data_IF_397902706181
#
_entry.id   IF_397902706181
#
_cell.length_a   1.000
_cell.length_b   1.000
_cell.length_c   1.000
_cell.angle_alpha   90.00
_cell.angle_beta   90.00
_cell.angle_gamma   90.00
#
_symmetry.space_group_name_H-M   'P 1'
#
loop_
_entity.id
_entity.type
_entity.pdbx_description
1 polymer ?
#
# COMPACT_ATOMS: atom_id res chain seq x y z
N UNK A 1 32.15 -15.93 -8.82
CA UNK A 1 31.76 -14.06 -9.49
C UNK A 1 32.62 -13.70 -8.12
N UNK A 2 33.64 -12.94 -8.42
CA UNK A 2 34.09 -12.22 -7.14
C UNK A 2 33.31 -10.88 -7.11
N UNK A 3 32.36 -10.61 -6.40
CA UNK A 3 31.85 -9.03 -5.92
C UNK A 3 32.31 -7.99 -5.64
N UNK A 4 32.35 -6.75 -6.53
CA UNK A 4 32.74 -5.44 -5.49
C UNK A 4 32.61 -5.69 -4.35
N UNK A 5 33.48 -4.99 -2.95
CA UNK A 5 33.21 -4.69 -1.70
C UNK A 5 32.77 -3.29 -0.95
N UNK A 6 31.66 -3.33 -0.57
CA UNK A 6 31.58 -1.99 0.36
C UNK A 6 31.37 -2.93 2.05
N UNK A 7 32.22 -1.91 2.72
CA UNK A 7 32.25 -2.41 4.23
C UNK A 7 31.45 -1.35 5.39
N UNK A 8 30.53 -1.80 6.17
CA UNK A 8 30.00 -1.00 7.10
C UNK A 8 30.63 -0.63 8.12
N UNK A 9 30.50 0.46 8.60
CA UNK A 9 31.11 1.22 9.73
C UNK A 9 30.85 0.35 11.30
N UNK A 10 31.72 0.45 12.19
CA UNK A 10 31.42 -0.61 13.59
C UNK A 10 30.48 -0.46 13.94
N UNK A 11 29.80 -1.43 14.22
CA UNK A 11 28.26 -1.26 15.16
C UNK A 11 27.02 -1.67 14.48
N UNK A 12 27.08 -0.91 13.26
CA UNK A 12 26.14 -0.95 11.95
C UNK A 12 25.52 -2.05 11.56
N UNK A 13 26.69 -3.78 11.38
CA UNK A 13 26.14 -4.86 11.10
C UNK A 13 25.27 -5.08 11.71
N UNK A 14 25.06 -5.16 13.32
CA UNK A 14 23.56 -5.71 13.50
C UNK A 14 22.72 -5.92 13.09
N UNK A 15 22.75 -3.89 12.70
CA UNK A 15 20.80 -3.89 11.62
C UNK A 15 20.66 -4.88 10.44
N UNK A 16 21.78 -5.14 10.04
CA UNK A 16 21.88 -5.97 8.80
C UNK A 16 22.15 -7.36 9.20
N UNK A 17 22.34 -7.84 10.04
CA UNK A 17 22.50 -9.40 11.06
C UNK A 17 21.07 -9.75 11.03
N UNK A 18 20.63 -8.76 11.92
CA UNK A 18 19.31 -8.72 12.42
C UNK A 18 17.78 -8.70 11.39
N UNK A 19 18.44 -8.61 10.09
CA UNK A 19 17.13 -8.63 9.45
C UNK A 19 17.17 -7.20 7.87
N UNK A 20 17.40 -6.03 8.85
CA UNK A 20 17.33 -5.04 7.87
C UNK A 20 18.45 -5.17 6.95
N UNK A 21 17.79 -4.23 5.35
CA UNK A 21 17.63 -4.73 4.04
C UNK A 21 18.06 -3.57 3.55
N UNK A 22 17.76 -2.31 3.83
CA UNK A 22 18.67 -0.80 3.71
C UNK A 22 19.44 -0.54 4.34
N UNK A 23 20.46 0.05 3.67
CA UNK A 23 21.76 0.62 4.32
C UNK A 23 21.72 1.75 3.79
N UNK A 24 21.93 2.78 4.97
CA UNK A 24 22.53 4.12 4.37
C UNK A 24 24.06 4.26 4.12
N UNK A 25 24.14 5.85 3.29
CA UNK A 25 25.24 6.29 3.22
C UNK A 25 26.09 6.69 4.53
N UNK A 26 25.63 6.83 4.87
CA UNK A 26 26.38 7.00 6.93
C UNK A 26 26.43 5.86 7.16
N UNK A 27 26.19 4.41 7.00
CA UNK A 27 26.20 3.63 7.48
C UNK A 27 27.96 2.65 6.87
N UNK A 28 27.87 2.86 6.00
CA UNK A 28 29.05 2.59 5.22
C UNK A 28 30.47 3.39 5.28
N UNK A 29 31.80 2.93 5.78
CA UNK A 29 33.09 3.10 6.45
C UNK A 29 33.66 3.22 5.00
N UNK A 30 33.87 2.64 3.47
CA UNK A 30 34.39 2.45 2.62
C UNK A 30 33.09 1.70 1.18
N UNK A 31 33.90 2.43 0.48
CA UNK A 31 33.41 1.33 -0.96
C UNK A 31 34.49 0.48 -1.72
N UNK A 32 34.64 -0.07 -2.64
CA UNK A 32 35.66 -0.37 -3.49
C UNK A 32 35.66 1.10 -4.35
N UNK A 33 36.44 1.03 -4.94
CA UNK A 33 36.68 2.08 -6.22
C UNK A 33 36.26 1.52 -7.56
N UNK A 34 36.16 0.34 -7.48
CA UNK A 34 35.56 -0.11 -8.67
C UNK A 34 33.67 -0.87 -8.59
N UNK A 35 33.09 -0.30 -7.41
CA UNK A 35 32.16 -0.21 -7.13
C UNK A 35 31.05 0.90 -8.21
N UNK A 36 30.30 0.36 -9.80
CA UNK A 36 29.47 1.06 -9.98
C UNK A 36 28.25 0.88 -9.39
N UNK A 37 27.50 2.27 -9.55
CA UNK A 37 26.11 2.19 -9.22
C UNK A 37 25.02 1.80 -10.08
N UNK A 38 24.28 0.70 -9.22
CA UNK A 38 23.54 -0.32 -9.50
C UNK A 38 24.15 -1.78 -9.77
N UNK A 39 25.41 -1.87 -9.88
CA UNK A 39 25.71 -3.18 -9.46
C UNK A 39 25.82 -4.04 -8.56
N UNK A 40 26.08 -5.35 -7.90
CA UNK A 40 25.77 -6.00 -6.87
C UNK A 40 27.27 -6.43 -6.04
N UNK A 41 27.29 -6.27 -4.64
CA UNK A 41 28.41 -5.93 -3.76
C UNK A 41 28.04 -6.89 -2.51
N UNK A 42 29.49 -7.22 -2.31
CA UNK A 42 29.28 -7.95 -1.28
C UNK A 42 29.72 -6.80 -0.14
N UNK A 43 28.48 -6.45 0.99
CA UNK A 43 28.56 -6.01 2.38
C UNK A 43 29.70 -6.85 3.59
N UNK A 44 30.36 -5.76 3.90
CA UNK A 44 31.32 -6.68 4.51
C UNK A 44 31.11 -5.90 6.29
N UNK A 45 31.06 -6.68 7.32
CA UNK A 45 31.12 -5.66 8.58
C UNK A 45 32.35 -5.25 8.63
N UNK A 46 32.81 -4.59 9.89
CA UNK A 46 34.32 -3.91 10.45
C UNK A 46 35.23 -4.42 10.84
N UNK A 47 35.00 -5.93 10.99
CA UNK A 47 36.01 -7.01 10.78
C UNK A 47 36.47 -7.76 9.67
N UNK A 48 35.67 -7.08 7.93
CA UNK A 48 35.94 -7.66 6.84
C UNK A 48 35.24 -9.16 6.57
N UNK A 49 34.55 -9.30 7.43
CA UNK A 49 33.84 -10.70 7.49
C UNK A 49 32.23 -10.07 6.43
N UNK A 50 31.96 -11.08 5.87
CA UNK A 50 30.84 -11.22 4.79
C UNK A 50 29.53 -11.05 5.96
N UNK A 51 28.22 -9.59 5.71
CA UNK A 51 27.41 -9.74 6.45
C UNK A 51 26.58 -9.58 5.17
N UNK A 52 26.37 -9.48 3.90
CA UNK A 52 25.15 -9.43 3.10
C UNK A 52 26.07 -9.19 1.90
N UNK A 53 25.02 -9.66 0.69
CA UNK A 53 25.04 -9.13 -0.80
C UNK A 53 23.67 -8.03 -0.75
N UNK A 54 23.80 -7.17 -2.03
CA UNK A 54 22.98 -6.50 -2.66
C UNK A 54 22.98 -5.28 -3.48
N UNK A 55 22.77 -4.50 -4.00
CA UNK A 55 22.73 -3.49 -5.14
C UNK A 55 23.11 -2.29 -4.26
N UNK A 56 24.21 -1.97 -4.68
CA UNK A 56 24.89 -0.68 -4.42
C UNK A 56 24.41 0.64 -5.12
N UNK A 57 24.38 1.97 -4.46
CA UNK A 57 24.30 3.23 -5.64
C UNK A 57 24.86 4.46 -4.74
N UNK A 58 26.12 4.77 -5.06
CA UNK A 58 26.37 5.76 -4.46
C UNK A 58 25.79 7.34 -4.12
N UNK A 59 25.03 7.44 -5.37
CA UNK A 59 24.16 8.71 -5.28
C UNK A 59 22.97 8.53 -4.52
N UNK A 60 22.53 7.15 -3.95
CA UNK A 60 21.15 7.17 -3.24
C UNK A 60 21.56 7.48 -1.50
N UNK A 61 20.87 7.96 -1.00
CA UNK A 61 20.97 7.89 0.57
C UNK A 61 20.77 6.79 1.14
N UNK A 62 19.80 5.79 0.26
CA UNK A 62 19.89 4.35 0.24
C UNK A 62 20.92 3.91 -0.08
N UNK A 63 22.40 3.86 0.15
CA UNK A 63 23.34 3.12 -0.60
C UNK A 63 23.36 1.34 -0.67
N UNK A 64 23.08 0.55 0.44
CA UNK A 64 23.03 -1.02 -0.21
C UNK A 64 21.40 -0.69 0.00
N UNK A 65 21.12 -1.69 -1.06
CA UNK A 65 19.58 -2.84 -0.86
C UNK A 65 20.19 -4.15 -0.61
N UNK A 66 20.15 -4.79 0.63
CA UNK A 66 20.01 -6.14 0.57
C UNK A 66 19.26 -6.83 0.37
N UNK A 67 20.33 -7.90 -0.89
CA UNK A 67 19.37 -9.03 -1.53
C UNK A 67 19.31 -10.65 -0.41
N UNK A 68 21.15 -10.67 -0.13
CA UNK A 68 20.69 -12.04 0.55
C UNK A 68 21.86 -11.99 1.37
N UNK A 69 21.53 -12.72 2.69
CA UNK A 69 22.79 -12.53 3.70
C UNK A 69 23.60 -14.04 3.84
N UNK A 70 23.46 -14.73 2.86
CA UNK A 70 23.89 -16.33 2.27
C UNK A 70 25.12 -15.71 1.37
N UNK A 71 26.33 -15.59 1.76
CA UNK A 71 27.59 -15.55 0.91
C UNK A 71 27.57 -16.62 -0.13
N UNK A 72 26.74 -17.43 -0.37
CA UNK A 72 26.82 -18.83 -1.32
C UNK A 72 25.76 -19.02 -2.29
N UNK A 73 24.81 -18.04 -1.76
CA UNK A 73 23.77 -16.99 -3.18
C UNK A 73 24.30 -16.15 -4.32
N UNK A 74 24.57 -16.68 -4.73
CA UNK A 74 24.55 -15.77 -6.27
C UNK A 74 23.18 -15.10 -6.53
N UNK A 75 23.53 -13.79 -7.03
CA UNK A 75 21.93 -13.04 -7.75
C UNK A 75 22.11 -13.14 -9.24
N UNK A 76 21.84 -14.18 -9.39
CA UNK A 76 21.57 -14.42 -11.54
C UNK A 76 19.71 -14.29 -11.42
N UNK A 77 19.64 -14.63 -12.78
CA UNK A 77 18.30 -14.73 -12.85
C UNK A 77 17.25 -15.64 -12.12
N UNK A 78 18.02 -17.11 -11.84
CA UNK A 78 17.06 -18.36 -10.74
C UNK A 78 16.90 -17.34 -9.18
N UNK A 79 17.94 -16.98 -9.01
CA UNK A 79 17.60 -15.87 -7.71
C UNK A 79 15.69 -15.11 -7.97
N UNK A 80 16.12 -13.87 -8.68
CA UNK A 80 14.93 -13.32 -8.82
C UNK A 80 13.71 -14.31 -8.85
N UNK A 81 13.56 -15.45 -9.91
CA UNK A 81 12.67 -16.09 -10.24
C UNK A 81 12.01 -17.25 -9.21
N UNK A 82 13.11 -17.25 -8.14
CA UNK A 82 12.70 -18.21 -6.87
C UNK A 82 12.19 -17.09 -6.10
N UNK A 83 12.87 -16.23 -5.92
CA UNK A 83 12.25 -14.80 -4.84
C UNK A 83 10.49 -14.37 -5.50
N UNK A 84 10.25 -14.28 -6.96
CA UNK A 84 8.92 -13.88 -7.08
C UNK A 84 8.12 -15.35 -6.98
N UNK A 85 8.66 -16.16 -7.22
CA UNK A 85 7.84 -17.30 -7.53
C UNK A 85 7.27 -18.15 -5.77
N UNK A 86 8.23 -17.94 -4.79
CA UNK A 86 8.20 -18.18 -3.44
C UNK A 86 7.35 -16.86 -3.19
N UNK A 87 7.32 -15.65 -3.13
CA UNK A 87 6.33 -14.80 -3.03
C UNK A 87 5.04 -14.84 -3.09
N UNK A 88 4.38 -15.36 -4.43
CA UNK A 88 3.36 -15.71 -5.31
C UNK A 88 2.63 -16.71 -4.63
N UNK A 89 3.31 -18.19 -4.44
CA UNK A 89 3.10 -19.05 -3.51
C UNK A 89 2.41 -18.67 -2.13
N UNK A 90 3.21 -17.78 -1.46
CA UNK A 90 2.61 -17.61 -0.32
C UNK A 90 0.85 -16.85 -1.13
N UNK A 91 0.91 -15.81 -1.45
CA UNK A 91 -0.29 -15.74 -1.86
C UNK A 91 -1.28 -16.17 -2.09
N UNK A 92 -1.38 -17.41 -3.41
CA UNK A 92 -1.98 -18.43 -3.11
C UNK A 92 -2.21 -19.17 -1.95
N UNK A 93 -1.32 -19.76 -1.07
CA UNK A 93 -1.58 -20.23 -0.40
C UNK A 93 -2.61 -19.51 1.17
N UNK A 94 -2.49 -17.82 1.21
CA UNK A 94 -3.56 -17.31 1.36
C UNK A 94 -4.98 -17.02 1.13
N UNK A 95 -4.81 -17.78 -0.12
CA UNK A 95 -6.61 -17.44 -0.79
C UNK A 95 -6.46 -16.50 -2.27
N UNK A 96 -5.37 -15.95 -2.28
CA UNK A 96 -5.45 -14.64 -3.30
C UNK A 96 -5.00 -15.37 -5.01
N UNK A 97 -5.63 -15.14 -5.97
CA UNK A 97 -5.94 -15.88 -7.06
C UNK A 97 -5.79 -14.71 -8.15
N UNK A 98 -7.35 -13.55 -7.94
CA UNK A 98 -7.45 -12.88 -9.34
C UNK A 98 -6.82 -11.78 -9.07
N UNK A 99 -6.63 -10.73 -7.85
CA UNK A 99 -6.11 -9.42 -8.09
C UNK A 99 -5.36 -10.01 -6.43
N UNK A 100 -4.08 -9.44 -6.46
CA UNK A 100 -3.26 -9.11 -5.52
C UNK A 100 -2.10 -8.82 -5.28
N UNK A 101 -1.09 -7.83 -4.64
CA UNK A 101 0.40 -7.33 -4.50
C UNK A 101 0.77 -9.32 -4.34
N UNK A 102 1.71 -9.33 -5.65
CA UNK A 102 2.33 -10.75 -5.33
C UNK A 102 3.62 -10.36 -5.16
N UNK A 103 4.48 -9.14 -5.66
CA UNK A 103 5.80 -8.70 -4.67
C UNK A 103 5.41 -7.10 -3.78
N UNK A 104 5.96 -7.42 -2.76
CA UNK A 104 6.19 -6.49 -1.90
C UNK A 104 7.39 -6.10 -1.24
N UNK A 105 8.26 -5.78 -2.14
CA UNK A 105 9.63 -5.07 -2.01
C UNK A 105 10.38 -6.08 -0.92
N UNK A 106 10.86 -5.06 0.15
CA UNK A 106 11.95 -5.50 1.50
C UNK A 106 11.34 -6.71 1.88
N UNK A 107 9.91 -7.09 2.06
CA UNK A 107 9.52 -7.97 2.87
C UNK A 107 9.00 -9.05 1.92
N UNK A 108 9.71 -9.36 1.26
CA UNK A 108 9.15 -10.65 -0.07
C UNK A 108 11.18 -10.90 -0.54
N UNK A 109 11.42 -9.75 0.21
CA UNK A 109 13.49 -10.07 -0.20
C UNK A 109 13.61 -9.44 -1.78
N UNK A 110 12.81 -8.67 -2.10
CA UNK A 110 13.30 -8.21 -3.21
C UNK A 110 13.47 -6.26 -3.01
N UNK A 111 13.98 -5.76 -2.34
CA UNK A 111 13.37 -4.81 -2.40
C UNK A 111 13.97 -3.56 -3.34
N UNK A 112 12.90 -2.76 -3.59
CA UNK A 112 12.36 -1.65 -4.62
C UNK A 112 11.62 -2.56 -5.51
N UNK A 113 11.43 -3.78 -5.33
CA UNK A 113 10.38 -4.59 -6.58
C UNK A 113 9.16 -4.31 -5.83
N UNK A 114 8.06 -3.59 -6.97
CA UNK A 114 6.46 -4.14 -6.67
C UNK A 114 6.00 -4.66 -7.96
N UNK A 115 5.27 -5.89 -7.53
CA UNK A 115 4.58 -6.42 -8.52
C UNK A 115 2.82 -6.33 -8.47
N UNK A 116 2.18 -6.33 -8.74
CA UNK A 116 0.97 -6.22 -8.71
C UNK A 116 -0.11 -7.16 -9.96
N UNK A 117 -0.67 -7.83 -9.24
CA UNK A 117 -1.35 -8.81 -10.26
C UNK A 117 -3.13 -8.35 -10.58
N UNK A 118 -3.58 -8.17 -11.73
CA UNK A 118 -5.20 -7.74 -11.78
C UNK A 118 -5.59 -8.14 -12.64
N UNK A 119 -6.31 -9.16 -12.30
CA UNK A 119 -6.78 -10.40 -13.01
C UNK A 119 -6.18 -11.08 -14.15
N UNK A 120 -5.55 -11.01 -15.35
CA UNK A 120 -4.81 -11.18 -16.55
C UNK A 120 -3.72 -10.62 -16.69
N UNK A 121 -3.87 -9.09 -16.21
CA UNK A 121 -2.64 -8.37 -16.38
C UNK A 121 -1.58 -8.28 -14.80
N UNK A 122 -0.27 -7.79 -15.39
CA UNK A 122 0.61 -7.36 -14.17
C UNK A 122 0.78 -5.83 -14.54
N UNK A 123 0.97 -5.32 -13.48
CA UNK A 123 1.96 -3.89 -13.00
C UNK A 123 3.09 -4.13 -12.21
N UNK A 124 3.88 -3.60 -12.57
CA UNK A 124 5.18 -3.68 -11.76
C UNK A 124 5.84 -2.16 -11.66
N UNK A 125 6.72 -2.09 -10.68
CA UNK A 125 7.28 -0.98 -10.37
C UNK A 125 8.88 -1.42 -9.59
N UNK A 126 10.06 -0.64 -10.50
CA UNK A 126 11.07 -0.74 -9.74
C UNK A 126 11.66 0.49 -9.50
N UNK A 127 11.80 0.24 -8.08
CA UNK A 127 11.96 2.06 -6.88
C UNK A 127 14.07 2.15 -7.24
N UNK A 128 14.36 0.82 -7.60
CA UNK A 128 16.06 1.28 -7.67
C UNK A 128 17.14 0.53 -8.74
N UNK A 129 17.85 1.28 -8.80
CA UNK A 129 18.83 1.77 -10.19
C UNK A 129 19.09 0.11 -10.47
N UNK A 130 19.50 -1.05 -9.20
CA UNK A 130 20.15 -2.26 -9.04
C UNK A 130 19.12 -3.13 -10.29
N UNK A 131 18.18 -2.93 -9.81
CA UNK A 131 16.82 -3.60 -9.98
C UNK A 131 16.71 -3.32 -11.44
N UNK A 132 16.61 -1.73 -12.10
CA UNK A 132 17.08 -1.86 -13.15
C UNK A 132 17.11 -2.33 -14.81
N UNK A 133 18.61 -2.76 -13.86
CA UNK A 133 19.32 -3.73 -14.67
C UNK A 133 18.87 -4.87 -15.25
N UNK A 134 18.49 -5.37 -14.63
CA UNK A 134 17.39 -6.46 -14.29
C UNK A 134 16.22 -6.71 -14.86
N UNK A 135 15.65 -5.40 -15.53
CA UNK A 135 14.00 -5.40 -15.47
C UNK A 135 13.85 -5.82 -16.67
N UNK A 136 14.94 -6.82 -18.01
CA UNK A 136 14.30 -7.37 -19.03
C UNK A 136 14.15 -8.66 -18.62
N UNK A 137 14.82 -9.16 -17.88
CA UNK A 137 14.87 -10.34 -16.89
C UNK A 137 13.64 -10.79 -15.75
N UNK A 138 13.40 -9.64 -15.28
CA UNK A 138 12.60 -9.81 -14.84
C UNK A 138 11.04 -9.69 -15.15
N UNK A 139 11.03 -9.23 -16.34
CA UNK A 139 10.08 -8.87 -17.62
C UNK A 139 9.91 -10.15 -17.75
N UNK A 140 10.72 -11.31 -18.08
CA UNK A 140 10.63 -12.59 -19.00
C UNK A 140 10.04 -13.30 -17.92
N UNK A 141 10.67 -13.11 -16.90
CA UNK A 141 10.02 -13.81 -15.45
C UNK A 141 8.76 -14.44 -15.67
N UNK A 142 7.85 -12.70 -15.11
CA UNK A 142 7.22 -12.48 -14.82
C UNK A 142 5.95 -12.71 -16.15
N UNK A 143 6.27 -13.06 -17.21
CA UNK A 143 6.04 -13.26 -18.40
C UNK A 143 5.78 -15.13 -18.12
N UNK A 144 6.89 -16.04 -18.11
CA UNK A 144 6.78 -17.13 -17.50
C UNK A 144 6.16 -17.75 -16.87
N UNK A 145 5.98 -16.96 -15.62
CA UNK A 145 4.97 -17.42 -14.40
C UNK A 145 3.81 -17.09 -14.75
N UNK A 146 3.63 -16.19 -15.34
CA UNK A 146 2.37 -15.81 -14.59
C UNK A 146 1.13 -15.87 -16.13
N UNK A 147 2.32 -16.24 -17.36
CA UNK A 147 1.36 -15.99 -18.42
C UNK A 147 0.11 -15.00 -18.74
N UNK A 148 0.87 -14.11 -18.08
CA UNK A 148 -0.46 -12.62 -19.06
C UNK A 148 -0.37 -12.11 -19.69
N UNK A 149 -1.77 -12.11 -20.62
CA UNK A 149 -2.29 -11.31 -21.00
C UNK A 149 -1.29 -9.95 -21.18
N UNK A 150 -0.88 -9.11 -20.31
CA UNK A 150 -0.01 -8.22 -20.80
C UNK A 150 0.64 -7.43 -19.24
N UNK A 151 1.73 -7.12 -19.40
CA UNK A 151 2.83 -6.16 -17.98
C UNK A 151 2.92 -5.09 -18.33
N UNK A 152 2.69 -4.25 -17.53
CA UNK A 152 2.72 -2.48 -17.66
C UNK A 152 3.54 -2.24 -16.22
N UNK A 153 4.10 -1.07 -16.93
CA UNK A 153 5.37 -0.31 -16.17
C UNK A 153 5.12 0.85 -15.56
N UNK A 154 4.91 0.97 -14.21
CA UNK A 154 4.53 1.85 -12.97
C UNK A 154 5.47 2.77 -13.02
N UNK A 155 6.52 3.01 -13.69
CA UNK A 155 7.84 3.65 -13.00
C UNK A 155 7.60 4.74 -12.76
N UNK A 156 6.32 5.48 -12.52
CA UNK A 156 5.97 6.91 -12.31
C UNK A 156 6.32 7.57 -10.93
N UNK A 157 7.23 6.84 -10.04
CA UNK A 157 7.59 7.25 -8.41
C UNK A 157 8.46 8.33 -8.19
N UNK A 158 8.29 9.16 -7.33
CA UNK A 158 9.11 10.43 -7.61
C UNK A 158 10.18 9.77 -6.86
N UNK A 159 10.80 8.84 -6.24
CA UNK A 159 11.77 7.81 -5.60
C UNK A 159 12.89 7.63 -6.48
N UNK A 160 12.15 7.41 -7.76
CA UNK A 160 13.40 6.63 -8.92
C UNK A 160 14.00 8.27 -9.45
N UNK A 161 13.74 9.54 -8.62
CA UNK A 161 14.73 10.55 -9.48
C UNK A 161 15.81 10.49 -8.38
N UNK A 162 15.73 10.00 -6.99
CA UNK A 162 16.20 9.87 -5.79
C UNK A 162 17.66 8.91 -6.54
N UNK A 163 17.31 8.12 -7.30
CA UNK A 163 18.21 6.64 -7.58
C UNK A 163 18.85 7.09 -9.13
N UNK A 164 18.41 8.35 -9.49
CA UNK A 164 19.07 9.27 -10.97
C UNK A 164 18.24 8.49 -12.04
N UNK A 165 16.16 7.87 -11.76
CA UNK A 165 16.25 6.85 -13.12
C UNK A 165 15.15 8.03 -13.70
N UNK A 166 14.87 7.75 -14.50
CA UNK A 166 13.46 8.16 -15.26
C UNK A 166 12.14 7.78 -14.88
N UNK A 167 11.31 8.51 -14.66
CA UNK A 167 9.59 8.07 -14.46
C UNK A 167 9.29 7.85 -15.74
N UNK A 168 8.75 6.50 -15.94
CA UNK A 168 8.33 5.85 -17.08
C UNK A 168 6.91 4.99 -17.08
N UNK A 169 6.01 5.35 -17.63
CA UNK A 169 4.63 4.44 -17.96
C UNK A 169 4.68 4.08 -19.05
N UNK A 170 5.06 2.61 -19.29
CA UNK A 170 4.40 1.95 -20.48
C UNK A 170 4.01 0.35 -20.43
N UNK A 171 3.81 -0.09 -21.72
CA UNK A 171 3.38 -1.87 -21.78
C UNK A 171 4.70 -2.26 -22.20
N UNK A 172 5.28 -3.01 -21.40
CA UNK A 172 6.71 -3.91 -21.65
C UNK A 172 6.42 -5.26 -22.19
N UNK A 173 5.09 -5.70 -21.93
CA UNK A 173 5.10 -6.98 -22.94
C UNK A 173 2.69 -6.98 -22.94
N UNK A 174 2.83 -7.92 -24.19
CA UNK A 174 1.89 -8.13 -24.24
C UNK A 174 0.53 -7.14 -24.79
N UNK A 175 -0.49 -6.99 -24.11
CA UNK A 175 -1.22 -6.08 -24.51
C UNK A 175 -2.17 -6.10 -23.03
N UNK A 176 -1.98 -4.46 -22.53
CA UNK A 176 -2.79 -4.08 -20.87
C UNK A 176 -4.38 -3.59 -22.03
N UNK A 177 -5.61 -4.08 -21.09
CA UNK A 177 -6.14 -2.60 -22.61
C UNK A 177 -6.50 -1.50 -21.33
N UNK A 178 -6.85 -0.56 -21.66
CA UNK A 178 -7.47 0.51 -20.90
C UNK A 178 -7.76 0.45 -19.59
N UNK A 179 -8.93 -0.23 -19.31
CA UNK A 179 -9.73 -0.55 -17.99
C UNK A 179 -10.21 -2.19 -18.33
N UNK A 180 -9.97 -3.08 -17.07
CA UNK A 180 -9.98 -4.35 -16.76
C UNK A 180 -10.96 -4.49 -15.79
N UNK A 181 -11.81 -5.52 -15.84
CA UNK A 181 -12.59 -6.07 -14.03
C UNK A 181 -11.79 -6.86 -13.72
N UNK A 182 -11.49 -6.50 -11.74
CA UNK A 182 -10.81 -7.04 -10.75
C UNK A 182 -12.22 -7.66 -10.44
N UNK A 183 -12.15 -9.29 -9.41
CA UNK A 183 -12.70 -9.46 -8.02
C UNK A 183 -12.13 -9.20 -7.21
N UNK A 184 -13.04 -8.76 -6.11
CA UNK A 184 -12.52 -8.61 -4.81
C UNK A 184 -13.19 -8.97 -3.96
N UNK A 185 -13.08 -10.41 -3.06
CA UNK A 185 -14.56 -10.91 -2.69
C UNK A 185 -15.73 -10.97 -3.64
N UNK A 186 -16.64 -10.81 -2.80
CA UNK A 186 -18.21 -10.67 -3.52
C UNK A 186 -18.24 -9.65 -4.52
N UNK A 187 -17.18 -8.07 -4.66
CA UNK A 187 -17.19 -7.29 -5.77
C UNK A 187 -16.60 -7.30 -6.95
N UNK A 188 -17.26 -6.85 -8.07
CA UNK A 188 -16.19 -6.24 -9.24
C UNK A 188 -15.75 -5.07 -9.64
N UNK A 189 -14.30 -4.76 -9.45
CA UNK A 189 -14.32 -3.45 -9.63
C UNK A 189 -13.23 -3.22 -11.14
N UNK A 190 -14.18 -2.42 -11.53
CA UNK A 190 -13.45 -1.40 -12.66
C UNK A 190 -12.12 -1.10 -11.75
N UNK A 191 -10.84 -1.20 -12.90
CA UNK A 191 -9.54 -0.70 -13.07
C UNK A 191 -8.70 -0.17 -14.01
N UNK A 192 -8.22 0.68 -14.16
CA UNK A 192 -7.29 0.90 -15.44
C UNK A 192 -5.82 0.78 -14.44
N UNK A 193 -5.06 0.09 -14.83
CA UNK A 193 -3.26 -0.06 -15.06
C UNK A 193 -2.72 1.27 -15.32
N UNK A 194 -2.97 1.58 -16.18
CA UNK A 194 -2.36 2.70 -16.66
C UNK A 194 -2.76 4.07 -16.25
N UNK A 195 -3.68 4.58 -15.53
CA UNK A 195 -4.60 5.71 -15.40
C UNK A 195 -4.95 6.06 -13.80
N UNK A 196 -4.93 4.57 -12.88
CA UNK A 196 -5.23 4.19 -11.55
C UNK A 196 -4.56 4.57 -10.94
N UNK A 197 -4.75 5.06 -9.41
CA UNK A 197 -3.90 5.31 -8.58
C UNK A 197 -3.18 4.67 -8.04
N UNK A 198 -1.29 4.67 -7.59
CA UNK A 198 -0.61 3.98 -7.09
C UNK A 198 -0.55 3.04 -8.43
N UNK A 199 -0.48 1.51 -8.62
CA UNK A 199 -0.50 0.73 -9.50
C UNK A 199 -1.28 0.24 -10.39
N UNK A 200 -3.06 0.93 -9.80
CA UNK A 200 -3.71 0.81 -10.88
C UNK A 200 -5.09 0.63 -9.79
N UNK A 201 -4.92 0.27 -8.48
CA UNK A 201 -6.11 0.02 -7.30
C UNK A 201 -5.72 -0.17 -5.78
N UNK A 202 -6.11 -0.29 -5.06
CA UNK A 202 -5.87 0.23 -3.49
C UNK A 202 -5.83 -1.44 -3.00
N UNK A 203 -5.03 -2.33 -3.24
CA UNK A 203 -5.32 -3.37 -3.00
C UNK A 203 -4.88 -3.72 -1.93
N UNK A 204 -4.48 -2.85 -1.31
CA UNK A 204 -3.45 -2.84 0.13
C UNK A 204 -5.10 -2.92 1.38
N UNK A 205 -5.79 -2.36 0.83
CA UNK A 205 -7.19 -2.21 1.99
C UNK A 205 -8.34 -3.23 1.47
N UNK A 206 -7.92 -4.26 0.04
CA UNK A 206 -9.26 -5.01 0.17
C UNK A 206 -9.45 -6.47 0.96
N UNK A 207 -8.74 -6.51 1.96
CA UNK A 207 -9.26 -7.70 3.01
C UNK A 207 -10.55 -6.59 4.22
N UNK A 208 -9.51 -5.41 4.35
CA UNK A 208 -10.52 -4.39 5.01
C UNK A 208 -11.87 -4.21 4.94
N UNK A 209 -12.26 -3.82 3.05
CA UNK A 209 -13.50 -3.89 2.97
C UNK A 209 -14.40 -5.22 3.07
N UNK A 210 -13.70 -5.82 3.01
CA UNK A 210 -14.29 -7.28 3.23
C UNK A 210 -14.85 -7.75 4.79
N UNK A 211 -14.18 -6.62 5.54
CA UNK A 211 -14.68 -6.77 6.94
C UNK A 211 -16.06 -5.91 7.26
N UNK A 212 -16.62 -5.24 6.43
CA UNK A 212 -17.45 -4.56 6.93
C UNK A 212 -18.93 -5.41 6.46
N UNK A 213 -18.51 -6.87 6.35
CA UNK A 213 -19.62 -7.88 6.11
C UNK A 213 -20.52 -7.95 7.09
N UNK A 214 -20.15 -7.77 8.39
CA UNK A 214 -20.93 -7.96 9.76
C UNK A 214 -21.36 -6.57 10.26
N UNK A 215 -20.67 -5.61 9.28
CA UNK A 215 -21.39 -3.92 9.96
C UNK A 215 -22.47 -3.46 9.03
N UNK A 216 -22.32 -3.36 7.66
CA UNK A 216 -23.14 -2.82 6.83
C UNK A 216 -24.57 -3.36 6.41
N UNK A 217 -25.22 -4.67 7.26
CA UNK A 217 -26.33 -4.79 6.71
C UNK A 217 -27.27 -3.82 7.56
N UNK A 218 -28.57 -3.50 6.56
CA UNK A 218 -29.44 -2.53 6.31
C UNK A 218 -28.93 -1.36 7.42
N UNK A 219 -28.43 -0.73 7.67
CA UNK A 219 -27.55 0.77 7.47
C UNK A 219 -27.23 1.59 6.72
N UNK A 220 -27.44 2.42 6.96
CA UNK A 220 -27.29 3.80 6.23
C UNK A 220 -25.27 4.28 6.17
N UNK A 221 -24.98 4.56 5.43
CA UNK A 221 -23.45 4.38 4.75
C UNK A 221 -23.33 5.98 4.68
N UNK A 222 -22.30 6.49 5.23
CA UNK A 222 -21.25 7.44 4.62
C UNK A 222 -20.35 7.25 4.41
N UNK A 223 -19.38 6.85 3.24
CA UNK A 223 -17.79 6.98 2.87
C UNK A 223 -17.52 7.76 2.28
N UNK A 224 -16.32 8.21 3.24
CA UNK A 224 -15.70 9.81 3.16
C UNK A 224 -14.47 9.35 2.70
N UNK A 225 -13.86 9.67 1.25
CA UNK A 225 -12.57 9.36 0.37
C UNK A 225 -12.78 8.18 0.10
N UNK A 226 -13.91 8.37 -0.74
CA UNK A 226 -14.29 6.83 -1.16
C UNK A 226 -13.30 6.58 -2.49
N UNK A 227 -12.75 7.29 -3.11
CA UNK A 227 -12.03 7.10 -4.31
C UNK A 227 -12.66 6.22 -5.24
N UNK A 228 -12.56 5.08 -6.13
CA UNK A 228 -13.62 4.57 -7.00
C UNK A 228 -14.24 3.71 -6.36
N UNK A 229 -14.98 3.62 -4.99
CA UNK A 229 -15.91 3.08 -4.17
C UNK A 229 -15.48 2.29 -3.72
N UNK A 230 -14.33 1.45 -3.53
CA UNK A 230 -14.34 0.04 -3.11
C UNK A 230 -14.96 -0.53 -1.64
N UNK A 231 -14.85 0.72 -0.38
CA UNK A 231 -15.74 0.65 0.49
C UNK A 231 -17.16 0.41 0.28
N UNK A 232 -18.03 1.49 -0.56
CA UNK A 232 -19.08 1.92 -0.94
C UNK A 232 -19.66 0.62 -1.61
N UNK A 233 -19.43 0.06 -2.21
CA UNK A 233 -19.58 -1.11 -3.42
C UNK A 233 -19.87 -2.68 -2.51
N UNK A 234 -18.57 -2.78 -1.37
CA UNK A 234 -18.99 -3.55 -0.53
C UNK A 234 -20.12 -3.37 0.44
N UNK A 235 -19.91 -2.18 1.26
CA UNK A 235 -20.91 -1.97 2.20
C UNK A 235 -22.35 -1.94 1.42
N UNK A 236 -22.83 -1.95 0.08
CA UNK A 236 -23.84 -2.07 -0.66
C UNK A 236 -24.26 -3.45 -1.19
N UNK A 237 -23.33 -4.34 -1.48
CA UNK A 237 -23.14 -5.71 -1.65
C UNK A 237 -23.54 -6.48 -0.50
N UNK A 238 -23.38 -5.81 1.36
CA UNK A 238 -22.94 -6.73 2.38
C UNK A 238 -24.72 -6.18 2.91
N UNK A 239 -25.42 -5.82 1.98
CA UNK A 239 -26.84 -5.34 2.30
C UNK A 239 -26.83 -4.09 3.24
N UNK A 240 -26.00 -3.12 2.97
CA UNK A 240 -26.37 -1.72 3.27
C UNK A 240 -27.55 -1.23 2.45
N UNK A 241 -28.28 -0.28 3.63
CA UNK A 241 -29.97 -0.11 3.04
C UNK A 241 -29.83 1.20 2.07
N UNK A 242 -28.83 1.89 2.22
CA UNK A 242 -28.08 3.01 1.15
C UNK A 242 -26.82 3.69 1.48
N UNK A 243 -26.06 4.27 0.63
CA UNK A 243 -24.63 4.05 0.55
C UNK A 243 -24.41 5.63 -0.03
N UNK A 244 -24.08 6.73 0.53
CA UNK A 244 -23.64 7.75 -0.13
C UNK A 244 -22.24 8.07 0.53
N UNK A 245 -21.22 7.54 -1.33
CA UNK A 245 -20.01 7.86 -1.66
C UNK A 245 -19.19 9.19 -1.96
N UNK A 246 -18.50 9.76 -1.04
CA UNK A 246 -17.90 11.05 -1.49
C UNK A 246 -16.52 11.07 -1.73
N UNK A 247 -16.07 11.99 -2.57
CA UNK A 247 -15.03 12.31 -2.95
C UNK A 247 -15.04 13.89 -3.81
N UNK A 248 -13.85 14.95 -3.72
CA UNK A 248 -13.18 15.59 -4.66
C UNK A 248 -13.74 15.52 -6.03
N UNK A 249 -13.11 14.36 -6.73
CA UNK A 249 -12.57 13.83 -7.61
C UNK A 249 -14.01 13.26 -8.48
N UNK A 250 -14.82 14.27 -9.41
CA UNK A 250 -15.64 13.93 -10.11
C UNK A 250 -15.11 12.87 -11.18
N UNK A 251 -14.18 12.48 -11.76
CA UNK A 251 -13.59 11.29 -12.14
C UNK A 251 -13.60 10.15 -11.47
N UNK A 252 -13.20 9.84 -9.90
CA UNK A 252 -13.22 8.84 -9.47
C UNK A 252 -14.99 8.53 -9.59
N UNK A 253 -15.44 9.69 -8.76
CA UNK A 253 -17.22 9.04 -8.42
C UNK A 253 -17.68 8.54 -9.29
N UNK A 254 -17.17 9.12 -10.80
CA UNK A 254 -18.07 8.37 -12.15
C UNK A 254 -17.27 6.46 -12.51
N UNK A 255 -16.98 6.62 -11.59
CA UNK A 255 -15.93 5.34 -11.84
C UNK A 255 -16.59 4.63 -10.68
N UNK A 256 -17.13 5.05 -9.43
CA UNK A 256 -18.14 4.51 -8.31
C UNK A 256 -19.47 4.19 -9.27
N UNK A 257 -20.39 5.13 -9.57
CA UNK A 257 -21.22 4.98 -10.00
C UNK A 257 -21.30 3.86 -11.67
N UNK A 258 -20.33 3.78 -11.85
CA UNK A 258 -19.73 2.37 -12.99
C UNK A 258 -19.63 1.02 -12.12
N UNK A 259 -18.74 1.02 -11.48
CA UNK A 259 -19.09 -0.12 -10.51
C UNK A 259 -19.97 -0.53 -9.68
N UNK A 260 -20.54 0.68 -9.13
CA UNK A 260 -22.11 0.43 -8.48
C UNK A 260 -23.37 -0.69 -9.66
N UNK A 261 -22.84 0.12 -10.24
CA UNK A 261 -23.64 -0.06 -11.62
C UNK A 261 -22.94 -2.46 -12.23
N UNK A 262 -21.93 -2.25 -12.70
CA UNK A 262 -21.13 -3.59 -12.66
C UNK A 262 -21.65 -4.70 -11.74
N UNK A 263 -22.37 -4.28 -10.37
CA UNK A 263 -22.52 -5.39 -9.10
C UNK A 263 -24.33 -4.83 -8.88
N UNK A 264 -25.06 -4.43 -9.82
CA UNK A 264 -26.48 -3.95 -9.92
C UNK A 264 -26.64 -3.91 -8.10
N UNK A 265 -25.94 -2.61 -7.55
CA UNK A 265 -25.79 -1.57 -6.50
C UNK A 265 -26.23 -0.29 -6.88
N UNK A 266 -26.35 0.01 -8.00
CA UNK A 266 -26.43 1.16 -8.46
C UNK A 266 -27.73 2.26 -7.71
N UNK A 267 -28.66 1.75 -7.46
CA UNK A 267 -29.80 1.90 -6.25
C UNK A 267 -30.03 2.36 -5.07
N UNK A 268 -28.74 1.80 -4.46
CA UNK A 268 -28.10 1.89 -3.50
C UNK A 268 -27.46 2.65 -2.93
N UNK A 269 -26.21 3.08 -4.27
CA UNK A 269 -25.39 3.74 -4.04
C UNK A 269 -25.64 5.16 -4.72
N UNK A 270 -25.14 6.35 -3.66
CA UNK A 270 -25.19 7.22 -4.29
C UNK A 270 -23.88 8.37 -4.37
N UNK A 271 -23.85 9.20 -5.27
CA UNK A 271 -21.95 9.59 -5.12
C UNK A 271 -22.13 11.64 -5.00
N UNK A 272 -21.29 12.03 -4.38
CA UNK A 272 -21.63 13.67 -3.75
C UNK A 272 -19.73 13.92 -3.77
N UNK A 273 -19.68 15.11 -5.10
CA UNK A 273 -18.57 15.68 -5.04
C UNK A 273 -18.17 16.68 -4.14
N UNK A 274 -17.81 16.70 -3.18
CA UNK A 274 -17.45 17.50 -1.66
C UNK A 274 -15.98 17.56 -1.65
N UNK A 275 -15.35 18.43 -0.87
CA UNK A 275 -14.55 18.44 0.50
C UNK A 275 -14.84 17.62 1.53
N UNK A 276 -14.65 16.66 1.77
CA UNK A 276 -14.98 15.97 3.42
C UNK A 276 -14.60 16.60 4.34
N UNK A 277 -14.21 17.54 4.63
CA UNK A 277 -13.86 18.41 5.75
C UNK A 277 -15.21 19.28 6.15
N UNK A 278 -15.59 20.19 4.93
CA UNK A 278 -16.44 20.97 4.67
C UNK A 278 -17.63 20.10 4.70
N UNK A 279 -17.73 19.23 3.77
CA UNK A 279 -19.32 18.45 3.86
C UNK A 279 -19.66 17.65 5.31
N UNK A 280 -19.24 17.11 6.21
CA UNK A 280 -18.99 16.42 7.45
C UNK A 280 -19.19 17.56 8.55
N UNK A 281 -18.83 19.04 8.23
CA UNK A 281 -18.90 19.60 9.01
C UNK A 281 -20.74 19.95 9.12
N UNK A 282 -20.89 20.52 7.32
CA UNK A 282 -22.32 20.62 7.20
C UNK A 282 -23.00 19.48 7.76
N UNK A 283 -23.17 18.47 7.61
CA UNK A 283 -23.82 17.14 8.05
C UNK A 283 -23.85 17.18 9.36
N UNK A 284 -23.02 17.47 9.81
CA UNK A 284 -23.44 17.67 11.61
C UNK A 284 -24.08 18.74 12.08
N UNK A 285 -24.22 19.78 10.90
CA UNK A 285 -25.25 21.19 11.62
C UNK A 285 -26.48 20.81 11.09
N UNK A 286 -26.54 19.89 10.21
CA UNK A 286 -28.12 19.31 9.51
C UNK A 286 -28.27 18.26 10.26
N UNK A 287 -27.68 17.78 11.05
CA UNK A 287 -27.97 16.94 12.65
C UNK A 287 -27.75 15.60 11.84
N UNK A 288 -27.81 15.10 10.08
CA UNK A 288 -27.67 13.80 9.70
C UNK A 288 -27.25 12.69 10.57
N UNK A 289 -27.64 11.34 10.30
CA UNK A 289 -26.61 10.47 11.47
C UNK A 289 -26.60 8.88 10.42
N UNK A 290 -25.81 8.59 10.50
CA UNK A 290 -25.55 6.71 9.85
C UNK A 290 -25.14 5.96 10.91
N UNK A 291 -25.92 4.59 10.14
CA UNK A 291 -25.36 3.51 10.82
C UNK A 291 -24.18 3.32 10.67
N UNK A 292 -23.19 3.24 9.33
CA UNK A 292 -21.81 3.15 9.59
C UNK A 292 -21.24 4.42 8.52
N UNK A 293 -19.91 4.73 9.36
CA UNK A 293 -19.35 5.95 8.35
C UNK A 293 -18.10 5.23 8.33
N UNK A 294 -17.29 5.37 6.75
CA UNK A 294 -16.47 5.39 6.38
C UNK A 294 -15.56 6.30 6.13
N UNK A 295 -13.87 6.26 6.75
CA UNK A 295 -12.62 7.43 6.96
C UNK A 295 -11.85 6.87 6.52
N UNK A 296 -11.57 7.25 5.15
CA UNK A 296 -10.15 6.86 4.96
C UNK A 296 -9.45 7.49 4.13
N UNK A 297 -9.10 8.99 4.65
CA UNK A 297 -8.31 9.74 3.75
C UNK A 297 -7.18 9.46 3.15
N UNK A 298 -6.90 10.20 2.41
CA UNK A 298 -5.15 10.46 1.82
C UNK A 298 -3.70 10.36 2.66
N UNK A 299 -2.98 9.86 2.93
CA UNK A 299 -1.75 10.15 3.47
C UNK A 299 -1.88 11.45 3.86
N UNK A 300 -2.00 12.28 5.24
CA UNK A 300 -2.26 13.66 5.69
C UNK A 300 -0.01 13.76 5.65
N UNK A 301 0.51 12.61 5.79
CA UNK A 301 1.91 13.13 6.57
C UNK A 301 2.79 12.55 5.59
N UNK A 302 3.43 13.26 5.16
CA UNK A 302 4.52 12.94 4.15
C UNK A 302 5.75 13.27 4.26
N UNK A 303 5.96 13.28 5.58
CA UNK A 303 7.04 13.58 6.24
C UNK A 303 6.87 13.36 7.81
N UNK A 304 7.93 13.50 8.53
CA UNK A 304 8.01 14.00 10.09
C UNK A 304 7.81 15.17 10.58
N UNK A 305 7.82 16.37 9.35
CA UNK A 305 7.50 17.41 9.84
C UNK A 305 6.20 17.58 9.91
N UNK A 306 6.03 17.16 8.99
CA UNK A 306 4.32 17.33 8.78
C UNK A 306 3.26 16.49 9.93
N UNK A 307 3.90 15.96 10.45
CA UNK A 307 3.26 15.07 11.48
C UNK A 307 2.00 15.57 12.40
N UNK A 308 2.22 16.72 13.07
CA UNK A 308 1.86 17.59 13.73
C UNK A 308 0.51 18.23 13.58
N UNK A 309 0.54 18.62 12.08
CA UNK A 309 -0.81 18.96 11.17
C UNK A 309 -1.25 17.92 10.59
N UNK A 310 -0.66 16.74 10.55
CA UNK A 310 -1.38 15.38 10.02
C UNK A 310 -2.44 15.10 11.03
N UNK A 311 -1.66 14.79 12.27
CA UNK A 311 -2.52 14.76 13.58
C UNK A 311 -3.70 15.24 13.55
N UNK A 312 -3.45 16.70 13.89
CA UNK A 312 -4.90 17.85 13.92
C UNK A 312 -5.82 17.61 12.70
N UNK A 313 -5.83 17.37 11.09
CA UNK A 313 -6.49 16.92 10.49
C UNK A 313 -6.81 15.50 10.32
N UNK A 314 -6.51 14.27 10.57
CA UNK A 314 -6.55 13.42 11.20
C UNK A 314 -8.20 13.39 12.68
N UNK A 315 -7.41 14.20 13.51
CA UNK A 315 -8.50 14.61 14.57
C UNK A 315 -9.37 15.10 14.24
N UNK A 316 -9.74 16.17 13.71
CA UNK A 316 -10.77 16.79 13.47
C UNK A 316 -11.94 16.10 12.38
N UNK A 317 -11.32 15.50 11.19
CA UNK A 317 -12.31 14.74 10.43
C UNK A 317 -13.02 13.24 11.15
N UNK A 318 -12.10 12.32 12.24
CA UNK A 318 -12.81 11.79 13.29
C UNK A 318 -13.26 12.06 14.33
N UNK A 319 -13.19 12.83 14.75
CA UNK A 319 -14.23 14.09 15.48
C UNK A 319 -15.38 14.02 14.85
N UNK A 320 -15.91 14.86 13.21
CA UNK A 320 -17.00 15.12 12.61
C UNK A 320 -17.89 13.45 12.22
N UNK A 321 -16.57 12.70 11.80
CA UNK A 321 -16.92 11.45 11.32
C UNK A 321 -17.79 10.38 12.67
N UNK A 322 -17.38 10.62 14.19
CA UNK A 322 -18.04 10.17 15.47
C UNK A 322 -19.54 11.12 15.56
N UNK A 323 -19.57 12.26 15.37
CA UNK A 323 -21.12 12.49 15.49
C UNK A 323 -22.01 12.43 14.62
N UNK A 324 -21.38 11.80 13.39
CA UNK A 324 -22.70 11.82 12.31
C UNK A 324 -22.81 10.25 12.65
N UNK A 325 -21.97 9.51 13.21
CA UNK A 325 -22.41 7.84 13.24
C UNK A 325 -23.85 8.15 14.65
N UNK A 326 -24.93 7.73 14.48
CA UNK A 326 -25.72 6.95 15.06
C UNK A 326 -25.33 6.42 16.58
N UNK A 327 -25.67 6.41 17.91
CA UNK A 327 -25.61 5.69 18.76
C UNK A 327 -26.02 4.24 18.42
N UNK A 328 -25.02 3.77 19.06
CA UNK A 328 -25.05 2.00 18.88
C UNK A 328 -23.98 1.67 16.89
N UNK A 329 -24.49 2.59 16.59
CA UNK A 329 -23.35 2.40 15.19
C UNK A 329 -21.99 2.12 15.15
N UNK A 330 -21.24 2.44 13.67
CA UNK A 330 -19.97 2.00 13.59
C UNK A 330 -19.08 3.07 12.94
N UNK A 331 -18.10 3.12 13.30
CA UNK A 331 -17.01 3.85 12.12
C UNK A 331 -15.86 3.45 11.81
N UNK A 332 -15.60 3.12 10.57
CA UNK A 332 -14.24 2.43 10.17
C UNK A 332 -13.54 3.51 10.02
N UNK A 333 -12.73 3.62 10.60
CA UNK A 333 -11.30 5.03 10.17
C UNK A 333 -10.17 4.27 10.12
N UNK A 334 -9.62 4.81 8.56
CA UNK A 334 -8.01 4.14 8.39
C UNK A 334 -6.90 5.19 7.77
N UNK A 335 -5.54 4.88 8.52
CA UNK A 335 -4.79 5.95 7.77
C UNK A 335 -3.08 5.22 7.32
N UNK A 336 -3.16 5.80 6.22
CA UNK A 336 -1.41 4.95 5.70
C UNK A 336 -0.58 6.13 5.90
N UNK A 337 -0.86 6.93 6.64
CA UNK A 337 0.40 7.48 6.92
C UNK A 337 1.47 6.96 7.37
N UNK A 338 2.68 6.77 7.04
CA UNK A 338 3.93 5.80 7.70
C UNK A 338 4.20 7.06 9.23
N UNK A 339 4.36 7.76 9.44
CA UNK A 339 4.85 8.56 10.72
C UNK A 339 3.35 8.63 11.83
N UNK A 340 2.42 7.92 11.31
CA UNK A 340 0.84 8.11 11.91
C UNK A 340 1.17 6.12 12.65
N UNK A 341 1.71 6.61 13.63
CA UNK A 341 2.12 4.98 14.07
C UNK A 341 0.91 4.31 15.05
N UNK A 342 0.25 3.06 15.07
CA UNK A 342 -0.53 2.75 15.54
C UNK A 342 -1.18 3.13 16.82
N UNK A 343 -0.23 3.18 17.82
CA UNK A 343 -0.47 3.80 19.00
C UNK A 343 -1.07 5.20 19.44
N UNK A 344 -0.14 6.42 18.25
CA UNK A 344 -0.48 7.52 17.99
C UNK A 344 -1.60 7.80 17.04
N UNK A 345 -2.28 7.29 16.29
CA UNK A 345 -3.58 6.90 16.18
C UNK A 345 -4.67 6.53 16.62
N UNK A 346 -4.33 5.32 17.61
CA UNK A 346 -5.54 5.29 18.99
C UNK A 346 -5.94 6.25 19.85
N UNK A 347 -4.77 6.95 19.82
CA UNK A 347 -4.58 8.18 20.96
C UNK A 347 -5.69 9.40 20.10
N UNK A 348 -5.44 9.51 18.62
CA UNK A 348 -5.89 10.66 18.09
C UNK A 348 -7.54 10.44 17.80
N UNK A 349 -7.70 8.71 18.04
CA UNK A 349 -9.67 7.88 17.79
C UNK A 349 -9.66 8.67 19.36
N UNK A 350 -8.90 8.84 20.37
CA UNK A 350 -9.61 8.66 22.17
C UNK A 350 -9.79 10.20 22.02
N UNK A 351 -8.68 11.17 21.94
CA UNK A 351 -9.22 12.23 21.96
C UNK A 351 -10.57 12.77 20.79
N UNK A 352 -10.35 12.30 19.57
CA UNK A 352 -11.47 12.68 18.99
C UNK A 352 -12.93 12.15 19.60
N UNK A 353 -12.81 10.93 20.45
CA UNK A 353 -14.28 10.68 20.85
C UNK A 353 -14.12 11.63 21.68
N UNK A 354 -13.58 12.16 22.93
CA UNK A 354 -13.78 12.89 23.88
C UNK A 354 -13.97 14.13 23.09
N UNK A 355 -13.72 14.47 22.57
CA UNK A 355 -14.22 16.27 22.36
C UNK A 355 -15.36 15.85 21.08
N UNK A 356 -16.34 14.89 20.21
CA UNK A 356 -17.07 14.55 20.27
C UNK A 356 -18.39 14.37 20.99
N UNK A 357 -17.51 14.23 22.41
CA UNK A 357 -18.28 13.71 23.34
C UNK A 357 -19.39 12.52 23.40
N UNK A 358 -18.59 11.71 22.41
CA UNK A 358 -19.02 10.44 22.50
C UNK A 358 -18.16 9.17 23.08
N UNK A 359 -18.64 8.19 24.05
CA UNK A 359 -17.80 7.36 24.13
C UNK A 359 -17.70 5.77 22.98
N UNK A 360 -16.37 5.68 23.10
CA UNK A 360 -16.31 4.98 21.58
C UNK A 360 -15.50 2.70 21.81
N UNK A 361 -16.16 1.85 21.55
CA UNK A 361 -15.05 0.55 21.27
C UNK A 361 -14.57 0.27 20.63
N UNK A 362 -13.45 -0.04 20.76
CA UNK A 362 -12.89 -0.75 19.69
C UNK A 362 -13.11 -2.19 19.51
N UNK A 363 -14.13 -2.32 18.20
CA UNK A 363 -13.97 -3.91 17.62
C UNK A 363 -13.11 -4.38 17.00
N UNK A 364 -12.18 -4.10 16.22
CA UNK A 364 -11.34 -4.69 15.65
C UNK A 364 -10.35 -4.01 14.65
N UNK A 365 -9.34 -4.17 15.42
CA UNK A 365 -8.12 -3.77 14.42
C UNK A 365 -8.19 -3.83 13.04
N UNK A 366 -7.56 -2.86 11.97
CA UNK A 366 -7.17 -2.91 10.82
C UNK A 366 -5.97 -2.60 10.49
N UNK A 367 -5.56 -3.76 9.29
CA UNK A 367 -3.67 -3.52 8.80
C UNK A 367 -4.01 -3.59 7.60
N UNK A 368 -3.25 -3.64 6.73
CA UNK A 368 -2.77 -3.72 4.97
C UNK A 368 -3.26 -5.10 4.93
N UNK A 369 -3.81 -5.13 3.71
CA UNK A 369 -4.10 -7.23 3.30
C UNK A 369 -2.92 -7.82 3.41
N UNK A 370 -3.20 -8.99 3.65
CA UNK A 370 -1.83 -10.25 3.77
C UNK A 370 -1.24 -10.02 2.62
N UNK A 371 -1.85 -9.29 1.62
CA UNK A 371 -0.73 -9.64 0.34
C UNK A 371 0.72 -8.66 0.55
N UNK A 372 0.14 -7.52 0.89
CA UNK A 372 1.01 -6.27 1.73
C UNK A 372 1.72 -6.98 3.16
N UNK A 373 2.51 -8.06 2.80
CA UNK A 373 3.44 -8.94 4.47
C UNK A 373 4.24 -7.21 5.18
N UNK A 374 4.32 -7.44 6.26
CA UNK A 374 4.74 -6.51 6.80
C UNK A 374 6.63 -7.50 7.19
N UNK A 375 7.44 -7.10 7.45
CA UNK A 375 8.98 -7.58 7.58
C UNK A 375 8.86 -7.26 9.30
N UNK A 376 9.10 -8.23 9.91
CA UNK A 376 9.56 -8.00 11.48
C UNK A 376 10.91 -7.03 11.57
N UNK A 377 11.86 -6.90 10.48
CA UNK A 377 12.74 -6.20 10.74
C UNK A 377 12.75 -4.75 10.15
N UNK A 378 11.79 -4.06 9.79
CA UNK A 378 11.24 -2.89 9.13
C UNK A 378 10.08 -2.72 9.90
N UNK A 379 10.15 -1.62 10.52
CA UNK A 379 8.71 -0.93 11.24
C UNK A 379 7.99 -0.20 9.67
N UNK A 380 8.52 0.45 8.78
CA UNK A 380 8.06 1.14 7.97
C UNK A 380 7.03 0.01 6.93
N UNK A 381 7.42 -1.07 7.16
CA UNK A 381 6.62 -2.24 6.24
C UNK A 381 5.09 -2.07 6.42
N UNK A 382 4.76 -2.14 7.77
CA UNK A 382 3.70 -2.11 8.23
C UNK A 382 3.22 -0.47 8.49
N UNK A 383 2.59 -0.15 7.08
CA UNK A 383 2.32 1.29 6.93
C UNK A 383 0.75 2.12 7.53
N UNK A 384 0.21 0.95 7.01
CA UNK A 384 -1.68 0.95 7.20
C UNK A 384 -1.64 0.88 8.55
N UNK A 385 -2.45 1.51 9.24
CA UNK A 385 -3.24 0.81 10.00
C UNK A 385 -4.64 1.61 10.14
N UNK A 386 -6.18 0.97 10.84
CA UNK A 386 -7.30 1.90 11.36
C UNK A 386 -7.77 0.47 12.40
N UNK A 387 -9.25 1.35 12.54
CA UNK A 387 -9.85 0.41 13.84
C UNK A 387 -11.19 0.60 12.87
N UNK A 388 -12.01 -0.39 13.05
CA UNK A 388 -13.63 -0.18 13.67
C UNK A 388 -14.26 -0.39 14.94
N UNK A 389 -14.89 0.73 15.29
CA UNK A 389 -14.91 1.04 16.10
C UNK A 389 -16.68 1.36 16.76
N UNK A 390 -17.19 0.97 17.47
CA UNK A 390 -18.90 1.22 17.79
C UNK A 390 -18.23 2.03 18.52
N UNK A 391 -19.89 3.31 18.40
CA UNK A 391 -19.66 4.90 18.99
C UNK A 391 -21.31 5.02 19.59
N UNK A 392 -21.06 4.94 20.98
CA UNK A 392 -22.11 4.70 21.79
C UNK A 392 -22.81 6.16 22.36
#
# INVERSE_FOLDING_TARGET
MEYPKVCLRRGEESGVLKGQRLIYDNELDWADDICADGCVVDVLDSRQRFAARGFFNSNSRLAVRVLTRDEAEPIDRAFFARRIEAAWRTRQALGFSDSCRVVFGESDGLPGLTVDKFADCLSFQIACLGLEQWKPELVSILAELFTPRGIYERDDLPVREKEGLPLIKTCVYGEVPEELVIREHDAHMLVSIANGQKTGHFLDQQENRGRLKPYAPGQDVLDLCCCTGGFSIHAALYGAKSVEAVDVSEDALALVRRNAALNGVEDVVTTTCANVFDLARQYVREGRQYGLVVCDPPAFAKSRKALENAYRGYKELNLQCMKLVRPGGYLVSCSCSQFMTPELFLKMLHEAAQDAGRDARLLEPLIQSRDHPASLASEQSLYLKGDILQIL
#
